data_IF_329377604896
#
_entry.id   IF_329377604896
#
_cell.length_a   1.000
_cell.length_b   1.000
_cell.length_c   1.000
_cell.angle_alpha   90.00
_cell.angle_beta   90.00
_cell.angle_gamma   90.00
#
_symmetry.space_group_name_H-M   'P 1'
#
loop_
_entity.id
_entity.type
_entity.pdbx_description
1 polymer ?
#
# COMPACT_ATOMS: atom_id res chain seq x y z
N UNK A 1 -14.77 21.60 22.49
CA UNK A 1 -15.08 20.40 22.25
C UNK A 1 -14.64 20.93 20.38
N UNK A 2 -13.43 20.62 20.32
CA UNK A 2 -12.78 21.34 18.82
C UNK A 2 -13.04 19.96 18.14
N UNK A 3 -13.80 20.93 17.03
CA UNK A 3 -14.46 20.10 16.33
C UNK A 3 -13.88 20.48 15.10
N UNK A 4 -12.55 21.07 14.89
CA UNK A 4 -11.60 21.09 13.97
C UNK A 4 -10.49 20.04 14.03
N UNK A 5 -9.96 19.28 14.45
CA UNK A 5 -8.77 18.83 14.52
C UNK A 5 -8.34 17.97 13.10
N UNK A 6 -8.43 18.85 12.01
CA UNK A 6 -8.76 18.59 10.32
C UNK A 6 -7.73 17.40 9.82
N UNK A 7 -7.80 16.34 10.85
CA UNK A 7 -7.10 15.00 10.05
C UNK A 7 -7.80 14.64 8.48
N UNK A 8 -8.60 15.11 8.26
CA UNK A 8 -9.59 15.02 6.67
C UNK A 8 -8.43 15.44 5.74
N UNK A 9 -8.29 16.93 6.32
CA UNK A 9 -6.96 17.29 5.35
C UNK A 9 -5.49 16.44 4.77
N UNK A 10 -5.20 15.79 5.91
CA UNK A 10 -4.10 14.82 6.16
C UNK A 10 -4.31 13.50 5.87
N UNK A 11 -5.56 12.81 6.03
CA UNK A 11 -5.77 11.62 5.22
C UNK A 11 -5.69 11.93 3.45
N UNK A 12 -6.30 13.25 3.33
CA UNK A 12 -6.54 13.85 1.41
C UNK A 12 -5.28 13.81 1.28
N UNK A 13 -4.32 14.19 2.09
CA UNK A 13 -3.07 14.03 1.45
C UNK A 13 -2.06 12.71 1.40
N UNK A 14 -2.38 11.65 2.25
CA UNK A 14 -1.75 10.57 2.59
C UNK A 14 -2.50 9.47 1.28
N UNK A 15 -4.25 9.92 0.73
CA UNK A 15 -4.39 8.99 0.15
C UNK A 15 -3.92 9.52 -1.21
N UNK A 16 -3.46 10.93 -1.88
CA UNK A 16 -2.93 11.19 -2.69
C UNK A 16 -1.49 10.45 -3.37
N UNK A 17 -0.50 10.40 -2.13
CA UNK A 17 0.38 9.79 -1.94
C UNK A 17 0.57 8.39 -2.03
N UNK A 18 -0.28 7.54 -1.56
CA UNK A 18 -0.72 6.28 -1.70
C UNK A 18 -1.46 6.00 -3.07
N UNK A 19 -2.26 7.02 -3.83
CA UNK A 19 -2.54 6.61 -5.22
C UNK A 19 -1.32 7.29 -6.18
N UNK A 20 -0.52 7.47 -5.94
CA UNK A 20 0.88 7.86 -6.77
C UNK A 20 1.30 6.49 -6.67
N UNK A 21 1.23 6.04 -5.34
CA UNK A 21 2.13 4.18 -5.26
C UNK A 21 1.37 3.62 -6.36
N UNK A 22 0.27 3.42 -5.80
CA UNK A 22 -0.81 2.62 -6.88
C UNK A 22 -0.09 2.89 -8.42
N UNK A 23 -0.08 4.07 -8.79
CA UNK A 23 0.41 4.38 -10.32
C UNK A 23 1.87 3.93 -10.53
N UNK A 24 2.72 3.66 -9.61
CA UNK A 24 3.87 2.94 -9.43
C UNK A 24 3.82 1.38 -9.77
N UNK A 25 3.33 1.28 -9.14
CA UNK A 25 2.49 -0.34 -8.41
C UNK A 25 2.31 -1.17 -9.94
N UNK A 26 1.05 0.14 -10.44
CA UNK A 26 1.06 -0.43 -11.70
C UNK A 26 1.31 -0.23 -12.71
N UNK A 27 2.62 0.53 -12.94
CA UNK A 27 4.00 0.96 -14.07
C UNK A 27 4.57 -0.95 -13.84
N UNK A 28 5.04 -0.90 -12.58
CA UNK A 28 6.39 -2.08 -12.24
C UNK A 28 5.28 -3.64 -12.50
N UNK A 29 4.10 -3.70 -12.65
CA UNK A 29 3.32 -4.51 -12.59
C UNK A 29 3.71 -5.62 -13.65
N UNK A 30 4.93 -5.18 -15.06
CA UNK A 30 5.36 -6.26 -15.37
C UNK A 30 6.34 -7.31 -14.96
N UNK A 31 6.69 -6.87 -13.88
CA UNK A 31 7.98 -7.71 -13.04
C UNK A 31 6.99 -8.41 -11.45
N UNK A 32 6.30 -9.06 -11.66
CA UNK A 32 5.60 -9.68 -10.04
C UNK A 32 6.78 -9.16 -8.91
N UNK A 33 7.33 -9.27 -8.87
CA UNK A 33 8.56 -9.52 -7.28
C UNK A 33 8.57 -7.86 -7.37
N UNK A 34 9.12 -6.83 -8.42
CA UNK A 34 9.45 -5.62 -8.59
C UNK A 34 8.36 -4.58 -7.90
N UNK A 35 6.67 -5.39 -8.11
CA UNK A 35 5.66 -4.27 -7.75
C UNK A 35 4.68 -4.82 -6.38
N UNK A 36 5.37 -6.10 -6.07
CA UNK A 36 5.24 -6.92 -4.46
C UNK A 36 6.54 -5.64 -3.48
N UNK A 37 7.20 -5.44 -3.84
CA UNK A 37 8.46 -4.71 -3.26
C UNK A 37 8.39 -3.66 -3.11
N UNK A 38 7.42 -2.76 -3.57
CA UNK A 38 6.93 -1.20 -3.70
C UNK A 38 5.90 -1.59 -3.14
N UNK A 39 4.71 -2.45 -3.46
CA UNK A 39 3.98 -2.32 -2.37
C UNK A 39 4.26 -2.69 -0.63
N UNK A 40 4.81 -3.81 -0.39
CA UNK A 40 5.00 -3.57 0.93
C UNK A 40 5.86 -3.21 1.90
N UNK A 41 6.75 -2.36 0.72
CA UNK A 41 7.81 -0.92 1.30
C UNK A 41 7.32 0.38 1.31
N UNK A 42 7.00 0.49 0.18
CA UNK A 42 5.82 2.48 -0.06
C UNK A 42 4.74 2.27 0.36
N UNK A 43 3.99 1.31 -0.08
CA UNK A 43 2.50 1.14 0.25
C UNK A 43 2.11 0.93 1.79
N UNK A 44 2.23 -0.31 2.06
CA UNK A 44 1.69 -1.03 3.22
C UNK A 44 1.98 0.05 4.34
N UNK A 45 3.42 -0.20 4.60
CA UNK A 45 3.64 0.76 6.20
C UNK A 45 3.21 1.80 5.68
N UNK A 46 3.10 2.38 4.82
CA UNK A 46 2.34 4.56 5.10
C UNK A 46 1.16 3.98 5.37
N UNK A 47 0.49 2.78 5.12
CA UNK A 47 -1.02 2.50 4.69
C UNK A 47 -1.15 2.92 6.49
N UNK A 48 -0.37 1.43 7.12
CA UNK A 48 -0.43 0.76 8.30
C UNK A 48 -0.01 1.98 9.43
N UNK A 49 0.37 2.85 9.03
CA UNK A 49 0.87 4.23 10.18
C UNK A 49 -0.62 4.93 10.05
N UNK A 50 -1.06 5.02 8.82
CA UNK A 50 -2.48 6.22 8.64
C UNK A 50 -3.48 5.42 9.17
N UNK A 51 -3.35 4.15 9.34
CA UNK A 51 -4.57 3.14 10.17
C UNK A 51 -4.36 3.77 11.48
N UNK A 52 -2.98 3.01 12.10
CA UNK A 52 -2.91 3.46 13.28
C UNK A 52 -3.19 5.18 14.26
N UNK A 53 -3.17 5.76 13.02
CA UNK A 53 -2.86 7.39 13.53
C UNK A 53 -4.66 7.84 12.87
N UNK A 54 -5.56 7.16 12.02
CA UNK A 54 -7.06 7.80 11.84
C UNK A 54 -7.54 6.86 11.66
N UNK A 55 -7.40 5.74 11.99
CA UNK A 55 -8.45 4.54 12.00
C UNK A 55 -9.62 4.70 12.91
N UNK A 56 -9.75 5.88 13.49
CA UNK A 56 -10.40 5.78 14.60
C UNK A 56 -11.65 7.33 13.59
N UNK A 57 -11.19 7.60 12.77
CA UNK A 57 -11.91 8.84 11.65
C UNK A 57 -12.59 8.28 10.93
N UNK A 58 -14.18 8.40 10.44
CA UNK A 58 -14.77 7.92 9.38
C UNK A 58 -13.84 8.13 8.03
N UNK A 59 -13.44 9.01 7.92
CA UNK A 59 -12.90 9.73 6.28
C UNK A 59 -11.77 8.13 6.15
N UNK A 60 -11.29 7.24 7.39
CA UNK A 60 -10.55 6.58 6.80
C UNK A 60 -10.77 5.47 5.85
N UNK A 61 -12.24 5.60 6.04
CA UNK A 61 -12.54 4.23 4.15
C UNK A 61 -12.13 4.50 3.01
N UNK A 62 -11.83 6.11 2.68
CA UNK A 62 -10.96 6.55 1.77
C UNK A 62 -9.63 5.93 1.43
N UNK A 63 -8.98 5.28 2.55
CA UNK A 63 -7.54 4.87 2.80
C UNK A 63 -7.90 3.42 2.36
N UNK A 64 -8.98 2.84 2.75
CA UNK A 64 -9.22 1.42 2.46
C UNK A 64 -9.61 1.15 1.21
N UNK A 65 -9.87 2.53 -0.09
CA UNK A 65 -10.36 2.34 -1.36
C UNK A 65 -9.20 2.40 -1.76
N UNK A 66 -7.99 3.26 -1.35
CA UNK A 66 -6.89 3.40 -1.89
C UNK A 66 -6.15 1.90 -2.08
N UNK A 67 -6.37 0.86 -0.88
CA UNK A 67 -6.16 -0.29 -0.96
C UNK A 67 -6.72 -1.30 -1.64
N UNK A 68 -7.76 -1.25 -1.61
CA UNK A 68 -8.42 -1.89 -3.17
C UNK A 68 -7.97 -2.06 -4.25
N UNK A 69 -7.75 -0.49 -4.37
CA UNK A 69 -7.01 0.31 -6.10
C UNK A 69 -5.97 -0.78 -6.26
N UNK A 70 -4.48 -0.50 -4.64
CA UNK A 70 -3.63 -0.68 -4.81
C UNK A 70 -3.80 -2.78 -5.15
N UNK A 71 -4.73 -3.06 -4.30
CA UNK A 71 -4.40 -5.02 -4.43
C UNK A 71 -4.87 -5.31 -5.94
N UNK A 72 -5.69 -4.22 -6.74
CA UNK A 72 -5.97 -4.60 -8.45
C UNK A 72 -4.60 -4.75 -9.06
N UNK A 73 -4.05 -3.23 -9.06
CA UNK A 73 -2.62 -3.38 -9.52
C UNK A 73 -1.60 -3.89 -9.28
N UNK A 74 -1.61 -4.78 -8.19
CA UNK A 74 -0.74 -5.63 -7.50
C UNK A 74 -1.09 -6.67 -8.74
N UNK A 75 -2.26 -7.16 -8.81
CA UNK A 75 -2.92 -8.14 -9.47
C UNK A 75 -2.97 -8.09 -10.93
N UNK A 76 -2.75 -6.84 -11.43
CA UNK A 76 -3.15 -6.84 -13.02
C UNK A 76 -4.52 -6.54 -13.47
N UNK A 77 -5.90 -6.37 -12.45
CA UNK A 77 -6.85 -6.57 -12.88
C UNK A 77 -7.88 -5.50 -13.15
N UNK A 78 -8.03 -5.28 -14.35
CA UNK A 78 -8.55 -4.13 -15.03
C UNK A 78 -10.24 -3.79 -14.50
N UNK A 79 -10.65 -4.74 -14.17
CA UNK A 79 -11.85 -4.85 -14.71
C UNK A 79 -12.53 -4.79 -12.89
N UNK A 80 -13.83 -3.38 -12.48
CA UNK A 80 -14.44 -3.73 -11.13
C UNK A 80 -15.57 -4.94 -11.24
N UNK A 81 -15.83 -6.02 -12.09
CA UNK A 81 -16.50 -7.11 -11.59
C UNK A 81 -16.07 -8.40 -10.85
N UNK A 82 -14.68 -7.87 -10.89
CA UNK A 82 -13.60 -9.64 -10.07
C UNK A 82 -13.52 -8.89 -8.23
N UNK A 83 -14.28 -9.60 -7.71
CA UNK A 83 -14.03 -9.34 -6.26
C UNK A 83 -12.91 -9.60 -5.62
N UNK A 84 -12.25 -8.31 -4.88
CA UNK A 84 -11.16 -7.89 -4.22
C UNK A 84 -10.99 -8.95 -3.01
N UNK A 85 -12.33 -10.03 -2.43
CA UNK A 85 -12.06 -11.17 -1.68
C UNK A 85 -10.69 -12.32 -1.98
N UNK A 86 -11.15 -12.39 -3.20
CA UNK A 86 -10.17 -13.57 -4.08
C UNK A 86 -8.78 -13.15 -4.11
N UNK A 87 -8.70 -11.74 -4.63
CA UNK A 87 -7.44 -11.33 -4.28
C UNK A 87 -6.97 -11.46 -2.77
N UNK A 88 -7.53 -10.42 -2.34
CA UNK A 88 -7.14 -10.99 -0.55
C UNK A 88 -6.68 -12.65 -0.56
N UNK A 89 -7.42 -13.53 -0.47
CA UNK A 89 -7.30 -14.84 -0.56
C UNK A 89 -6.28 -15.60 -0.71
N UNK A 90 -6.19 -14.87 -2.07
CA UNK A 90 -4.75 -15.28 -2.85
C UNK A 90 -3.84 -14.58 -1.93
N UNK A 91 -3.37 -15.44 -1.17
CA UNK A 91 -2.62 -14.53 -0.27
C UNK A 91 -1.49 -13.63 -1.10
N UNK A 92 -1.39 -12.56 -0.83
CA UNK A 92 -0.25 -11.51 -0.70
C UNK A 92 1.35 -12.28 0.12
N UNK A 93 1.24 -13.46 0.60
CA UNK A 93 2.06 -14.42 0.95
C UNK A 93 3.35 -14.32 0.24
N UNK A 94 4.22 -13.39 -0.11
CA UNK A 94 5.42 -13.15 -0.22
C UNK A 94 5.97 -11.80 0.77
N UNK A 95 6.54 -12.40 1.63
CA UNK A 95 7.65 -11.79 2.64
C UNK A 95 8.85 -11.43 1.71
N UNK A 96 8.81 -10.42 1.47
CA UNK A 96 10.06 -10.19 0.74
C UNK A 96 11.35 -10.61 1.63
N UNK A 97 11.71 -11.41 1.15
CA UNK A 97 13.02 -12.09 1.81
C UNK A 97 14.03 -11.09 0.91
N UNK A 98 14.40 -9.97 2.26
CA UNK A 98 14.91 -9.16 2.04
C UNK A 98 16.63 -10.02 1.70
N UNK A 99 16.90 -9.98 0.74
CA UNK A 99 18.26 -10.58 0.27
C UNK A 99 18.96 -9.15 0.63
N UNK A 100 19.02 -9.13 1.94
CA UNK A 100 20.01 -7.69 2.24
C UNK A 100 21.22 -8.57 1.42
N UNK A 101 22.04 -8.27 0.60
CA UNK A 101 23.72 -8.17 -0.02
C UNK A 101 24.13 -7.79 1.36
N UNK A 102 24.69 -9.13 2.37
CA UNK A 102 25.76 -9.46 3.56
C UNK A 102 26.83 -8.11 2.86
N UNK A 103 26.94 -6.92 3.62
CA UNK A 103 28.28 -6.33 3.55
C UNK A 103 29.25 -7.25 3.92
N UNK A 104 30.22 -7.08 3.09
CA UNK A 104 31.23 -7.45 4.09
C UNK A 104 31.78 -7.00 5.05
N UNK A 105 31.67 -7.33 6.06
CA UNK A 105 32.70 -7.21 7.16
C UNK A 105 34.32 -6.36 6.27
N UNK A 106 34.43 -5.75 6.61
CA UNK A 106 35.70 -4.61 6.82
C UNK A 106 36.93 -5.37 8.30
N UNK A 107 37.54 -6.93 7.17
CA UNK A 107 38.39 -7.24 8.31
C UNK A 107 39.70 -6.25 7.82
N UNK A 108 39.93 -4.98 9.26
CA UNK A 108 41.01 -4.76 9.03
C UNK A 108 40.92 -4.17 10.80
#
# INVERSE_FOLDING_TARGET
>A
MDAHLGWDQHINILCNKLSSVVYQIRNVSGQFDESKIVYFSLFELRLKYGICVYGNSPQCLSLFLVQKRATRALHGVKYPGVSCRTLFANKISYRPRIIHPTMPHPCV
#
